data_IF_743735975820
#
_entry.id   IF_743735975820
#
_cell.length_a   1.000
_cell.length_b   1.000
_cell.length_c   1.000
_cell.angle_alpha   90.00
_cell.angle_beta   90.00
_cell.angle_gamma   90.00
#
_symmetry.space_group_name_H-M   'P 1'
#
loop_
_entity.id
_entity.type
_entity.pdbx_description
1 polymer ?
#
# COMPACT_ATOMS: atom_id res chain seq x y z
N UNK A 1 5.14 3.34 1.02
CA UNK A 1 5.32 1.96 -0.23
C UNK A 1 6.12 1.01 0.22
N UNK A 2 5.98 0.01 -0.51
CA UNK A 2 7.04 -1.23 -0.10
C UNK A 2 7.51 -2.15 -0.87
N UNK A 3 8.30 -2.97 -0.66
CA UNK A 3 8.73 -4.25 -2.14
C UNK A 3 7.62 -5.47 -2.45
N UNK A 4 7.40 -5.90 -3.41
CA UNK A 4 6.81 -7.42 -3.24
C UNK A 4 7.51 -7.88 -4.22
N UNK A 5 8.08 -8.65 -3.35
CA UNK A 5 9.57 -9.56 -4.08
C UNK A 5 8.82 -10.47 -5.85
N UNK A 6 7.16 -11.14 -5.18
CA UNK A 6 6.45 -11.52 -6.65
C UNK A 6 6.04 -10.71 -7.86
N UNK A 7 6.09 -9.56 -7.35
CA UNK A 7 5.31 -8.83 -8.25
C UNK A 7 6.22 -8.21 -9.42
N UNK A 8 5.52 -8.21 -10.70
CA UNK A 8 6.04 -7.74 -12.00
C UNK A 8 5.41 -6.55 -12.36
N UNK A 9 4.51 -5.67 -11.80
CA UNK A 9 3.72 -4.43 -11.91
C UNK A 9 3.54 -4.10 -10.66
N UNK A 10 3.28 -2.73 -10.42
CA UNK A 10 3.16 -1.88 -9.85
C UNK A 10 1.55 -2.29 -9.00
N UNK A 11 1.51 -1.97 -7.53
CA UNK A 11 0.10 -1.88 -7.59
C UNK A 11 -0.32 -1.10 -6.38
N UNK A 12 -1.21 0.01 -6.51
CA UNK A 12 -2.08 0.59 -5.61
C UNK A 12 -2.84 -0.03 -4.61
N UNK A 13 -2.56 0.08 -3.40
CA UNK A 13 -3.22 -1.12 -2.61
C UNK A 13 -4.45 0.27 -2.14
N UNK A 14 -5.96 -0.19 -2.43
CA UNK A 14 -6.69 0.11 -1.93
C UNK A 14 -7.42 0.45 -0.20
N UNK A 15 -7.04 -0.84 0.16
CA UNK A 15 -7.48 -0.98 1.55
C UNK A 15 -6.02 -1.86 2.40
N UNK A 16 -6.05 -1.51 3.76
CA UNK A 16 -5.45 -2.23 4.68
C UNK A 16 -6.82 -3.39 5.41
N UNK A 17 -5.91 -4.04 6.04
CA UNK A 17 -6.62 -5.44 7.01
C UNK A 17 -5.98 -5.33 8.20
N UNK A 18 -6.90 -4.93 9.34
CA UNK A 18 -6.37 -5.12 11.14
C UNK A 18 -5.74 -6.41 11.01
N UNK A 19 -5.25 -7.31 10.89
CA UNK A 19 -4.26 -8.37 10.93
C UNK A 19 -2.77 -8.58 10.64
N UNK A 20 -2.25 -8.66 11.95
CA UNK A 20 -0.39 -9.04 11.63
C UNK A 20 -0.40 -10.50 11.57
N UNK A 21 -0.23 -10.71 10.68
CA UNK A 21 0.18 -12.62 10.32
C UNK A 21 1.49 -12.53 9.80
N UNK A 22 2.62 -12.24 10.02
CA UNK A 22 3.69 -12.85 9.85
C UNK A 22 4.55 -13.72 9.11
N UNK A 23 4.52 -13.97 7.80
CA UNK A 23 4.76 -15.16 7.38
C UNK A 23 6.58 -15.64 7.76
N UNK A 24 7.27 -14.88 7.69
CA UNK A 24 8.65 -14.57 8.66
C UNK A 24 8.69 -13.55 9.49
N UNK A 25 9.65 -13.29 10.75
CA UNK A 25 10.38 -12.22 11.38
C UNK A 25 10.08 -11.10 10.60
N UNK A 26 10.06 -9.69 11.33
CA UNK A 26 10.48 -9.02 10.70
C UNK A 26 12.41 -8.62 11.48
N UNK A 27 12.83 -7.17 11.27
CA UNK A 27 14.15 -7.01 11.41
C UNK A 27 14.54 -7.27 12.76
N UNK A 28 13.54 -7.11 13.76
CA UNK A 28 14.00 -7.48 15.20
C UNK A 28 13.33 -8.43 15.73
N UNK A 29 12.81 -9.45 14.69
CA UNK A 29 12.17 -11.02 15.61
C UNK A 29 11.16 -10.62 15.68
N UNK A 30 10.30 -10.05 15.58
CA UNK A 30 8.44 -10.01 16.19
C UNK A 30 7.75 -10.73 14.88
N UNK A 31 7.17 -11.78 15.25
CA UNK A 31 6.49 -12.80 14.51
C UNK A 31 4.98 -13.24 14.42
N UNK A 32 3.94 -11.75 14.94
CA UNK A 32 2.73 -12.19 15.24
C UNK A 32 2.04 -13.36 14.41
N UNK A 33 1.23 -13.87 15.05
CA UNK A 33 -0.07 -14.64 14.49
C UNK A 33 -1.16 -14.37 14.72
N UNK A 34 -2.04 -13.83 13.74
CA UNK A 34 -3.57 -13.90 13.73
C UNK A 34 -3.29 -12.58 14.95
N UNK A 35 -2.78 -11.46 15.35
CA UNK A 35 -2.81 -10.59 16.29
C UNK A 35 -3.70 -9.09 15.38
N UNK A 36 -4.62 -8.67 16.37
CA UNK A 36 -5.41 -7.31 15.75
C UNK A 36 -3.69 -6.17 15.71
N UNK A 37 -3.56 -5.03 14.54
CA UNK A 37 -3.06 -4.22 14.57
C UNK A 37 -3.22 -3.02 15.39
N UNK A 38 -4.66 -3.02 15.49
CA UNK A 38 -5.33 -1.78 16.65
C UNK A 38 -6.07 -2.89 17.29
N UNK A 39 -6.53 -2.96 18.37
CA UNK A 39 -7.39 -3.65 19.34
C UNK A 39 -8.80 -3.13 19.36
N UNK A 40 -8.73 -1.85 19.27
CA UNK A 40 -10.30 -1.20 19.27
C UNK A 40 -10.95 -1.25 18.03
N UNK A 41 -10.17 -1.74 16.78
CA UNK A 41 -11.28 -1.60 15.56
C UNK A 41 -11.70 -3.04 15.48
N UNK A 42 -11.28 -4.14 15.97
CA UNK A 42 -11.89 -5.35 15.58
C UNK A 42 -10.16 -6.51 15.10
N UNK A 43 -10.28 -7.42 15.07
CA UNK A 43 -9.65 -8.97 14.32
C UNK A 43 -10.13 -8.78 13.00
N UNK A 44 -9.22 -8.59 11.73
CA UNK A 44 -9.74 -8.66 10.50
C UNK A 44 -10.69 -7.13 9.87
N UNK A 45 -10.69 -6.17 10.56
CA UNK A 45 -11.34 -4.60 10.25
C UNK A 45 -10.61 -3.94 9.03
N UNK A 46 -11.38 -3.91 7.96
CA UNK A 46 -10.74 -2.98 6.82
C UNK A 46 -10.73 -1.77 6.66
N UNK A 47 -9.64 -1.13 6.67
CA UNK A 47 -10.00 0.35 6.01
C UNK A 47 -9.00 0.22 4.89
N UNK A 48 -10.07 1.17 4.38
CA UNK A 48 -9.74 1.93 3.07
C UNK A 48 -9.30 3.28 2.28
N UNK A 49 -8.73 3.70 1.53
CA UNK A 49 -8.37 5.09 1.36
C UNK A 49 -9.42 5.83 0.73
N UNK A 50 -9.32 7.04 1.12
CA UNK A 50 -10.21 8.15 0.27
C UNK A 50 -9.91 8.39 -0.64
N UNK A 51 -8.59 8.28 -1.49
CA UNK A 51 -8.37 8.47 -3.10
C UNK A 51 -9.24 7.43 -3.50
N UNK A 52 -9.55 8.01 -4.96
CA UNK A 52 -10.20 7.51 -6.11
C UNK A 52 -9.22 6.62 -7.24
N UNK A 53 -8.57 5.64 -6.02
CA UNK A 53 -7.79 4.19 -6.80
C UNK A 53 -8.22 3.96 -7.88
N UNK A 54 -9.59 3.32 -8.50
CA UNK A 54 -9.69 2.81 -9.48
C UNK A 54 -9.14 3.98 -11.28
N UNK A 55 -9.81 5.32 -10.31
CA UNK A 55 -9.54 6.21 -11.53
C UNK A 55 -7.71 6.81 -11.41
N UNK A 56 -7.42 6.55 -10.51
CA UNK A 56 -5.60 6.65 -10.60
C UNK A 56 -5.19 5.87 -11.40
N UNK A 57 -5.49 4.50 -10.95
CA UNK A 57 -5.21 3.31 -11.74
C UNK A 57 -5.51 3.13 -13.20
N UNK A 58 -6.32 3.63 -13.99
CA UNK A 58 -6.22 3.86 -15.15
C UNK A 58 -5.87 5.20 -15.89
N UNK A 59 -5.63 6.38 -15.13
CA UNK A 59 -4.62 7.41 -15.43
C UNK A 59 -3.52 7.12 -15.25
N UNK A 60 -2.62 5.86 -14.91
CA UNK A 60 -1.43 5.76 -14.61
C UNK A 60 -1.79 4.68 -16.09
N UNK A 61 -2.42 4.17 -16.05
CA UNK A 61 -2.48 2.79 -17.04
C UNK A 61 -2.17 3.74 -18.41
N UNK A 62 -3.43 4.64 -18.92
CA UNK A 62 -3.07 5.54 -19.67
C UNK A 62 -2.00 6.02 -19.99
N UNK A 63 -1.02 6.60 -18.96
CA UNK A 63 0.50 7.39 -18.44
C UNK A 63 1.62 6.16 -19.24
N UNK A 64 1.00 4.88 -19.41
CA UNK A 64 2.16 3.57 -19.91
C UNK A 64 3.01 2.93 -18.81
N UNK A 65 2.22 2.95 -17.27
CA UNK A 65 2.82 2.22 -16.28
C UNK A 65 2.24 0.87 -16.27
N UNK A 66 2.42 -0.10 -16.25
CA UNK A 66 2.04 -1.63 -15.77
C UNK A 66 1.73 -1.35 -14.35
N UNK A 67 0.31 -0.94 -13.88
CA UNK A 67 -0.22 -0.94 -12.72
C UNK A 67 -1.90 -1.23 -12.45
N UNK A 68 -1.51 -2.02 -11.13
CA UNK A 68 -3.20 -2.51 -10.92
C UNK A 68 -3.33 -2.06 -9.59
N UNK A 69 -4.84 -1.82 -9.51
CA UNK A 69 -5.58 -1.86 -8.29
C UNK A 69 -5.00 -2.97 -7.53
N UNK A 70 -5.15 -3.05 -6.07
CA UNK A 70 -4.77 -3.91 -5.01
C UNK A 70 -5.77 -4.41 -3.99
N UNK A 71 -6.12 -4.85 -3.64
CA UNK A 71 -7.35 -5.10 -2.22
C UNK A 71 -6.90 -5.88 -1.29
N UNK A 72 -5.36 -6.12 -1.48
CA UNK A 72 -4.62 -6.91 -0.06
C UNK A 72 -3.16 -6.37 -0.10
N UNK A 73 -2.98 -5.66 0.51
CA UNK A 73 -1.12 -5.55 1.06
C UNK A 73 -0.83 -6.57 1.98
N UNK A 74 -1.30 -7.68 1.95
CA UNK A 74 -0.72 -8.81 2.64
C UNK A 74 -1.45 -8.78 4.11
N UNK A 75 -0.70 -9.51 5.26
CA UNK A 75 -0.44 -9.49 6.77
C UNK A 75 1.04 -9.02 7.16
N UNK A 76 2.04 -8.95 6.35
CA UNK A 76 2.93 -8.44 6.74
C UNK A 76 3.20 -6.86 7.51
N UNK A 77 4.48 -6.34 7.11
CA UNK A 77 4.81 -4.91 7.38
C UNK A 77 4.36 -3.80 6.35
N UNK A 78 4.18 -4.60 5.39
CA UNK A 78 3.62 -2.93 4.90
C UNK A 78 2.30 -3.16 5.12
N UNK A 79 0.81 -3.88 4.84
CA UNK A 79 -0.42 -3.58 5.83
C UNK A 79 -0.06 -3.56 7.28
N UNK A 80 0.70 -3.72 8.13
CA UNK A 80 0.99 -3.32 9.67
C UNK A 80 1.10 -1.66 9.33
N UNK A 81 1.56 -0.68 8.28
CA UNK A 81 2.40 0.33 8.61
C UNK A 81 0.74 0.90 7.76
N UNK A 82 0.50 0.40 6.62
CA UNK A 82 -0.59 1.03 5.69
C UNK A 82 -1.96 1.52 7.20
N UNK A 83 -2.79 0.43 7.68
CA UNK A 83 -3.33 0.69 8.55
C UNK A 83 -3.15 1.01 9.83
N UNK A 84 -1.62 2.08 10.22
CA UNK A 84 -1.57 2.73 11.22
C UNK A 84 -1.80 3.98 10.31
N UNK A 85 -1.20 3.58 9.22
CA UNK A 85 -1.06 4.92 8.72
C UNK A 85 -2.89 5.44 7.91
N UNK A 86 -3.84 4.76 7.80
CA UNK A 86 -5.19 4.93 7.13
C UNK A 86 -5.77 5.51 8.72
N UNK A 87 -5.21 4.86 10.11
CA UNK A 87 -5.84 5.45 11.12
C UNK A 87 -5.67 6.85 11.64
N UNK A 88 -4.22 7.04 11.10
CA UNK A 88 -3.89 8.26 11.37
C UNK A 88 -4.39 9.77 10.84
N UNK A 89 -4.69 8.90 9.61
CA UNK A 89 -5.24 9.90 8.15
C UNK A 89 -6.78 10.12 8.62
N UNK A 90 -7.92 9.32 9.31
CA UNK A 90 -8.44 9.16 9.33
C UNK A 90 -9.02 10.44 10.74
N UNK A 91 -7.96 10.55 11.69
CA UNK A 91 -8.27 10.97 12.76
C UNK A 91 -7.49 12.38 12.52
N UNK A 92 -6.65 13.01 11.73
CA UNK A 92 -6.14 14.07 11.48
C UNK A 92 -6.90 14.88 9.89
N UNK A 93 -7.88 14.07 9.14
CA UNK A 93 -8.33 14.84 8.22
C UNK A 93 -6.94 14.64 6.86
N UNK A 94 -6.18 13.86 7.09
CA UNK A 94 -5.09 14.12 6.11
C UNK A 94 -5.31 12.80 5.00
N UNK A 95 -4.91 12.56 4.17
CA UNK A 95 -5.28 11.39 2.95
C UNK A 95 -4.40 10.55 2.71
N UNK A 96 -3.81 8.93 2.92
CA UNK A 96 -3.14 8.10 2.83
C UNK A 96 -3.20 6.91 1.84
N UNK A 97 -2.28 6.88 1.04
CA UNK A 97 -1.83 5.76 -0.32
C UNK A 97 -0.97 4.94 0.07
N UNK A 98 -1.19 3.83 -0.02
CA UNK A 98 0.52 2.60 -0.11
C UNK A 98 0.55 2.24 -1.31
N UNK A 99 1.61 1.43 -1.99
CA UNK A 99 1.86 1.35 -3.11
C UNK A 99 3.18 0.15 -2.99
N UNK A 100 2.27 -0.92 -3.39
CA UNK A 100 3.80 -2.19 -3.89
C UNK A 100 4.24 -2.04 -4.99
N UNK A 101 5.64 -1.94 -4.74
CA UNK A 101 6.73 -1.87 -6.07
C UNK A 101 7.35 -3.40 -6.55
N UNK A 102 7.72 -3.80 -7.40
CA UNK A 102 8.77 -5.01 -8.04
C UNK A 102 9.53 -4.56 -7.57
N UNK A 103 10.85 -5.80 -7.03
CA UNK A 103 11.92 -5.64 -6.92
C UNK A 103 12.65 -5.10 -8.21
N UNK A 104 13.89 -4.73 -8.01
CA UNK A 104 14.59 -3.41 -9.19
C UNK A 104 15.17 -4.41 -10.64
N UNK A 105 15.38 -5.74 -10.13
CA UNK A 105 15.74 -6.90 -11.13
C UNK A 105 14.11 -7.05 -12.05
N UNK A 106 12.99 -6.85 -11.44
CA UNK A 106 11.92 -6.72 -12.37
C UNK A 106 11.38 -5.35 -13.33
N UNK A 107 11.73 -4.12 -12.61
CA UNK A 107 11.36 -2.89 -13.23
C UNK A 107 12.61 -1.73 -12.28
N UNK A 108 13.56 -1.29 -13.05
CA UNK A 108 14.60 -0.47 -12.48
C UNK A 108 14.31 0.58 -11.94
N UNK A 109 15.09 1.02 -10.98
CA UNK A 109 15.24 1.99 -9.94
C UNK A 109 14.87 3.41 -10.74
N UNK A 110 15.01 3.90 -11.86
CA UNK A 110 14.43 4.63 -12.37
C UNK A 110 13.42 4.88 -13.08
N UNK A 111 13.04 3.44 -13.50
CA UNK A 111 11.35 3.49 -13.96
C UNK A 111 10.33 3.76 -12.48
N UNK A 112 10.67 3.27 -11.56
CA UNK A 112 10.16 3.21 -10.24
C UNK A 112 9.85 4.43 -9.91
N UNK A 113 11.36 5.67 -9.74
CA UNK A 113 10.98 6.73 -9.34
C UNK A 113 9.66 7.70 -10.43
N UNK A 114 10.42 6.94 -11.72
CA UNK A 114 8.94 8.19 -12.80
C UNK A 114 7.58 7.56 -12.60
N UNK A 115 7.49 6.78 -12.20
CA UNK A 115 6.05 6.16 -11.34
C UNK A 115 5.82 6.94 -10.14
N UNK A 116 7.23 6.79 -9.30
CA UNK A 116 6.32 7.29 -7.46
C UNK A 116 6.50 9.02 -8.44
N UNK A 117 6.87 9.76 -9.30
CA UNK A 117 6.94 10.91 -9.18
C UNK A 117 5.79 11.68 -9.99
N UNK A 118 5.29 10.51 -10.92
CA UNK A 118 4.17 10.74 -11.87
C UNK A 118 3.09 11.08 -11.19
N UNK A 119 2.85 9.57 -9.99
CA UNK A 119 1.53 8.94 -9.11
C UNK A 119 1.47 10.49 -7.71
N UNK A 120 2.84 11.50 -7.67
CA UNK A 120 2.86 12.27 -6.38
C UNK A 120 2.33 13.44 -6.95
N UNK A 121 2.74 13.69 -8.33
CA UNK A 121 1.84 14.69 -9.29
C UNK A 121 0.18 14.82 -9.07
N UNK A 122 0.12 13.46 -9.32
CA UNK A 122 -1.60 13.45 -9.51
C UNK A 122 -2.33 13.58 -8.12
N UNK A 123 -1.66 12.74 -7.03
CA UNK A 123 -1.89 13.32 -5.55
C UNK A 123 -2.32 14.85 -5.54
N UNK A 124 -1.01 15.38 -5.90
CA UNK A 124 -1.32 16.54 -5.35
C UNK A 124 -2.36 17.57 -6.30
N UNK A 125 -3.16 17.05 -7.28
CA UNK A 125 -3.96 17.52 -8.11
C UNK A 125 -5.38 17.49 -7.03
N UNK A 126 -5.23 16.46 -6.87
CA UNK A 126 -6.51 15.66 -5.44
C UNK A 126 -6.51 16.67 -4.16
N UNK A 127 -5.49 16.87 -3.52
CA UNK A 127 -5.42 17.46 -2.12
C UNK A 127 -5.83 18.66 -2.25
#
# INVERSE_FOLDING_TARGET
MGVNSGASKFAIERRAINEATFRCPDEMGWKPQRSPIVAADGLSHVRETDFPVPELVDSLVKKGFNVALSDDAGRFVCNYVYYHSLCHAAIHGTKCLFVHVPPFSKIDADKQMEFMATLLDMLSSLC
#
